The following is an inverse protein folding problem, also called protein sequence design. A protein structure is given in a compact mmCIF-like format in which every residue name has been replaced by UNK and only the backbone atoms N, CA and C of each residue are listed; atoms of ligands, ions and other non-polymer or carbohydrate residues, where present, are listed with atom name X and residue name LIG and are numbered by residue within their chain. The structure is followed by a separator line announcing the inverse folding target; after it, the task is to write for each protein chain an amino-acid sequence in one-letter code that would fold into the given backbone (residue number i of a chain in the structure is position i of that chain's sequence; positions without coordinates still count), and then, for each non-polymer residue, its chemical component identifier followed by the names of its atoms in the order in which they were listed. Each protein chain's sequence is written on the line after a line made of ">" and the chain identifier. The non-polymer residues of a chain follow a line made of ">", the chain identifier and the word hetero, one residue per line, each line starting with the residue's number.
data_IF_836292967909
#
_entry.id   IF_836292967909
#
_cell.length_a   1.000
_cell.length_b   1.000
_cell.length_c   1.000
_cell.angle_alpha   90.00
_cell.angle_beta   90.00
_cell.angle_gamma   90.00
#
_symmetry.space_group_name_H-M   'P 1'
#
loop_
_entity.id
_entity.type
_entity.pdbx_description
1 polymer ?
#
# COMPACT_ATOMS: atom_id res chain seq x y z
N UNK A 1 -60.99 -16.42 -15.05
CA UNK A 1 -59.46 -16.48 -13.87
C UNK A 1 -57.69 -16.47 -14.66
N UNK A 2 -57.89 -17.21 -15.96
CA UNK A 2 -56.23 -16.44 -16.95
C UNK A 2 -55.74 -15.13 -16.73
N UNK A 3 -57.11 -13.87 -16.97
CA UNK A 3 -56.12 -12.64 -16.69
C UNK A 3 -55.86 -11.69 -15.53
N UNK A 4 -56.31 -12.52 -14.13
CA UNK A 4 -56.36 -12.26 -12.96
C UNK A 4 -54.63 -12.76 -12.61
N UNK A 5 -54.51 -14.21 -13.05
CA UNK A 5 -53.20 -14.87 -13.01
C UNK A 5 -51.86 -14.14 -13.81
N UNK A 6 -52.30 -13.60 -15.06
CA UNK A 6 -51.08 -12.33 -15.64
C UNK A 6 -51.07 -11.40 -14.86
N UNK A 7 -51.78 -10.63 -14.19
CA UNK A 7 -52.19 -9.58 -13.55
C UNK A 7 -50.94 -9.58 -12.35
N UNK A 8 -51.30 -10.48 -11.40
CA UNK A 8 -50.25 -11.07 -10.41
C UNK A 8 -48.92 -11.18 -10.90
N UNK A 9 -49.04 -12.19 -11.89
CA UNK A 9 -47.44 -12.25 -12.76
C UNK A 9 -46.55 -10.90 -12.96
N UNK A 10 -47.44 -10.02 -13.59
CA UNK A 10 -46.52 -8.85 -14.14
C UNK A 10 -46.44 -7.84 -12.81
N UNK A 11 -47.13 -7.92 -11.39
CA UNK A 11 -46.69 -6.59 -10.49
C UNK A 11 -46.12 -7.55 -9.85
N UNK A 12 -45.51 -9.42 -9.51
CA UNK A 12 -44.69 -9.42 -8.94
C UNK A 12 -43.74 -9.80 -10.10
N UNK A 13 -43.30 -9.39 -11.36
CA UNK A 13 -42.06 -9.24 -11.71
C UNK A 13 -41.72 -7.44 -11.22
N UNK A 14 -42.63 -6.74 -11.43
CA UNK A 14 -41.97 -5.13 -10.85
C UNK A 14 -41.38 -4.67 -9.40
N UNK A 15 -41.41 -6.09 -8.59
CA UNK A 15 -41.29 -5.59 -7.26
C UNK A 15 -39.94 -6.48 -7.22
N UNK A 16 -39.15 -7.15 -8.25
CA UNK A 16 -38.31 -8.19 -8.49
C UNK A 16 -37.15 -7.09 -9.18
N UNK A 17 -37.26 -6.32 -9.76
CA UNK A 17 -36.10 -5.17 -10.01
C UNK A 17 -35.89 -3.98 -9.26
N UNK A 18 -36.33 -3.98 -7.96
CA UNK A 18 -35.77 -2.98 -7.14
C UNK A 18 -34.89 -3.35 -6.58
N UNK A 19 -34.17 -4.64 -6.38
CA UNK A 19 -33.11 -5.13 -5.74
C UNK A 19 -31.64 -5.01 -6.39
N UNK A 20 -31.58 -3.35 -7.43
CA UNK A 20 -30.65 -3.32 -8.29
C UNK A 20 -29.89 -3.24 -7.15
N UNK A 21 -29.07 -3.63 -5.93
CA UNK A 21 -27.85 -3.05 -4.76
C UNK A 21 -26.96 -2.10 -5.36
N UNK A 22 -27.51 -0.92 -5.11
CA UNK A 22 -26.32 0.13 -5.59
C UNK A 22 -25.16 0.04 -4.58
N UNK A 23 -24.70 -1.25 -4.98
CA UNK A 23 -22.51 -0.97 -4.07
C UNK A 23 -22.52 0.27 -4.77
N UNK A 24 -22.36 1.29 -3.52
CA UNK A 24 -21.48 2.70 -4.58
C UNK A 24 -20.11 2.02 -4.17
N UNK A 25 -19.47 1.96 -5.46
CA UNK A 25 -17.59 1.81 -5.57
C UNK A 25 -17.21 2.50 -4.75
N UNK A 26 -16.47 2.51 -3.42
CA UNK A 26 -15.85 3.21 -2.91
C UNK A 26 -15.13 4.53 -3.79
N UNK A 27 -15.06 5.83 -3.49
CA UNK A 27 -14.26 6.53 -4.03
C UNK A 27 -13.01 6.87 -3.62
N UNK A 28 -12.36 8.09 -4.23
CA UNK A 28 -11.04 8.49 -3.39
C UNK A 28 -11.35 9.17 -2.08
N UNK A 29 -10.73 8.98 -0.95
CA UNK A 29 -10.86 9.10 0.02
C UNK A 29 -9.20 10.64 0.11
N UNK A 30 -9.59 11.44 0.58
CA UNK A 30 -7.94 12.56 1.24
C UNK A 30 -7.66 11.57 2.63
N UNK A 31 -6.93 12.26 3.02
CA UNK A 31 -5.75 11.69 4.02
C UNK A 31 -5.19 12.74 4.72
N UNK A 32 -4.53 12.48 5.95
CA UNK A 32 -3.47 13.42 6.46
C UNK A 32 -2.35 12.53 7.73
N UNK A 33 -1.86 12.40 7.76
CA UNK A 33 -0.91 12.17 8.59
C UNK A 33 -0.85 12.69 9.88
N UNK A 34 -1.62 12.11 10.32
CA UNK A 34 -2.00 12.89 12.29
C UNK A 34 -0.70 12.89 12.94
N UNK A 35 -0.21 11.72 12.90
CA UNK A 35 0.63 11.69 13.88
C UNK A 35 1.90 10.81 12.85
N UNK A 36 3.29 10.87 13.08
CA UNK A 36 4.31 10.25 11.97
C UNK A 36 5.11 9.31 13.35
N UNK A 37 5.34 7.94 13.18
CA UNK A 37 5.89 6.89 13.71
C UNK A 37 7.39 7.38 13.69
N UNK A 38 8.32 7.23 13.74
CA UNK A 38 9.44 6.62 13.90
C UNK A 38 9.68 5.91 14.53
N UNK A 39 9.02 4.46 14.43
CA UNK A 39 9.51 3.01 14.86
C UNK A 39 10.45 2.28 13.85
N UNK A 40 11.15 1.25 13.97
CA UNK A 40 10.99 -0.03 13.90
C UNK A 40 10.10 -0.60 13.56
N UNK A 41 9.99 -0.70 12.13
CA UNK A 41 9.03 -1.76 11.31
C UNK A 41 8.50 -3.23 12.44
N UNK A 42 9.71 -3.77 12.07
CA UNK A 42 10.04 -5.42 13.04
C UNK A 42 11.86 -5.43 13.40
N UNK A 43 11.46 -6.16 14.26
CA UNK A 43 13.03 -6.79 15.15
C UNK A 43 13.26 -8.35 14.11
N UNK A 44 14.15 -8.57 13.58
CA UNK A 44 14.33 -9.82 12.93
C UNK A 44 15.59 -10.58 13.56
N UNK A 45 15.30 -11.78 13.56
CA UNK A 45 16.57 -12.53 14.42
C UNK A 45 17.61 -12.79 13.88
N UNK A 46 17.96 -12.33 12.76
CA UNK A 46 18.92 -12.54 11.76
C UNK A 46 19.98 -11.73 12.55
N UNK A 47 21.21 -11.77 12.76
CA UNK A 47 22.62 -10.96 13.37
C UNK A 47 23.09 -9.82 11.86
N UNK A 48 23.65 -9.45 11.90
CA UNK A 48 24.55 -8.96 11.19
C UNK A 48 26.21 -10.09 10.38
N UNK A 49 26.65 -11.39 11.35
CA UNK A 49 27.14 -11.75 10.90
C UNK A 49 26.42 -13.23 9.75
N UNK A 50 25.37 -13.37 9.97
CA UNK A 50 24.30 -14.43 9.30
C UNK A 50 24.18 -13.89 8.24
N UNK A 51 23.84 -12.70 7.79
CA UNK A 51 24.02 -11.82 6.73
C UNK A 51 25.29 -11.87 5.75
N UNK A 52 26.53 -11.50 6.07
CA UNK A 52 27.48 -11.51 5.74
C UNK A 52 28.18 -12.78 5.29
N UNK A 53 28.04 -13.60 5.94
CA UNK A 53 28.34 -14.73 5.92
C UNK A 53 27.63 -15.06 4.22
N UNK A 54 26.17 -15.42 4.75
CA UNK A 54 25.13 -15.34 3.24
C UNK A 54 25.77 -14.34 2.14
N UNK A 55 26.58 -13.77 2.33
CA UNK A 55 27.34 -12.80 0.93
C UNK A 55 26.71 -11.34 0.90
N UNK A 56 25.62 -11.21 1.47
CA UNK A 56 25.16 -10.07 1.84
C UNK A 56 26.33 -8.80 2.12
N UNK A 57 26.05 -7.23 1.44
CA UNK A 57 26.38 -6.51 1.97
C UNK A 57 25.83 -5.02 1.79
N UNK A 58 26.33 -4.19 2.51
CA UNK A 58 25.61 -3.00 2.52
C UNK A 58 25.52 -2.46 0.91
N UNK A 59 24.09 -1.95 0.62
CA UNK A 59 24.05 -1.22 -0.27
C UNK A 59 22.65 -2.60 -1.10
N UNK A 60 23.13 -3.94 -1.31
CA UNK A 60 22.34 -4.62 -1.37
C UNK A 60 20.71 -4.39 -0.70
N UNK A 61 19.86 -4.57 -2.08
CA UNK A 61 18.12 -4.96 -1.93
C UNK A 61 18.22 -6.52 -1.91
N UNK A 62 17.37 -6.60 -0.57
CA UNK A 62 16.53 -7.77 -0.29
C UNK A 62 15.38 -7.68 -0.07
N UNK A 63 14.72 -9.18 -0.33
CA UNK A 63 13.16 -9.31 -0.18
C UNK A 63 13.14 -10.11 0.72
N UNK A 64 12.22 -9.58 1.93
CA UNK A 64 11.87 -10.35 2.89
C UNK A 64 10.32 -10.82 3.05
N UNK A 65 10.16 -12.35 2.91
CA UNK A 65 8.98 -13.26 3.38
C UNK A 65 8.69 -13.07 4.72
N UNK A 66 7.13 -12.45 4.93
CA UNK A 66 7.42 -12.87 6.44
C UNK A 66 5.36 -13.02 6.46
N UNK A 67 4.92 -14.04 6.80
CA UNK A 67 3.46 -14.67 6.91
C UNK A 67 2.62 -14.33 5.66
N UNK A 68 3.21 -14.28 4.33
CA UNK A 68 2.60 -13.80 3.11
C UNK A 68 2.92 -13.08 2.82
N UNK A 69 3.91 -12.02 3.08
CA UNK A 69 3.74 -10.42 3.09
C UNK A 69 5.50 -10.28 2.22
N UNK A 70 5.57 -9.79 1.35
CA UNK A 70 6.80 -9.48 0.78
C UNK A 70 7.07 -8.16 0.91
N UNK A 71 8.45 -7.93 1.65
CA UNK A 71 9.15 -6.07 1.97
C UNK A 71 10.19 -6.59 1.33
N UNK A 72 10.31 -5.48 0.26
CA UNK A 72 11.61 -5.01 -0.60
C UNK A 72 12.43 -3.76 0.48
N UNK A 73 13.25 -4.11 0.98
CA UNK A 73 14.08 -3.35 2.02
C UNK A 73 15.67 -3.04 1.25
N UNK A 74 16.28 -2.17 1.42
CA UNK A 74 17.86 -1.96 1.11
C UNK A 74 18.87 -2.01 2.43
N UNK A 75 19.91 -3.02 2.42
CA UNK A 75 20.52 -3.48 3.45
C UNK A 75 21.46 -2.21 3.47
N UNK A 76 21.11 -1.09 4.75
CA UNK A 76 22.05 0.13 5.01
C UNK A 76 22.42 0.35 6.36
N UNK A 77 23.96 0.67 6.76
CA UNK A 77 24.26 1.09 8.39
C UNK A 77 23.16 1.98 8.76
N UNK A 78 22.54 2.31 8.08
CA UNK A 78 21.31 3.76 9.05
C UNK A 78 20.26 3.85 8.18
N UNK A 79 18.76 3.37 8.49
CA UNK A 79 17.35 4.14 8.29
C UNK A 79 17.62 4.92 7.22
N UNK A 80 17.19 4.88 6.14
CA UNK A 80 16.70 5.58 4.99
C UNK A 80 15.58 6.69 5.53
N UNK A 81 15.41 8.01 4.82
CA UNK A 81 14.23 8.63 4.59
C UNK A 81 13.20 8.27 3.90
N UNK A 82 13.68 7.41 2.89
CA UNK A 82 13.02 7.53 1.45
C UNK A 82 12.48 6.05 1.04
N UNK A 83 12.92 5.24 1.76
CA UNK A 83 12.73 3.69 1.37
C UNK A 83 13.31 2.76 3.08
N UNK A 84 12.39 1.71 2.78
CA UNK A 84 12.67 0.43 3.64
C UNK A 84 14.18 0.58 4.00
N UNK A 85 14.55 0.05 4.93
CA UNK A 85 15.70 0.06 4.93
C UNK A 85 16.12 -1.46 6.38
N UNK A 86 16.88 -2.34 6.49
CA UNK A 86 17.27 -3.18 6.82
C UNK A 86 18.73 -3.09 7.52
N UNK A 87 18.94 -2.20 8.68
CA UNK A 87 19.62 -1.96 9.34
C UNK A 87 20.71 -3.81 10.10
N UNK A 88 21.63 -4.26 9.87
CA UNK A 88 22.17 -5.23 10.50
C UNK A 88 22.60 -5.01 11.74
N UNK A 89 22.38 -5.63 13.23
CA UNK A 89 22.65 -5.34 14.25
C UNK A 89 23.50 -7.19 14.59
N UNK A 90 24.36 -6.87 15.43
CA UNK A 90 25.12 -7.98 16.51
C UNK A 90 25.03 -8.83 16.65
N UNK A 91 23.27 -8.96 17.32
CA UNK A 91 22.80 -10.10 17.10
C UNK A 91 21.20 -10.13 16.46
N UNK A 92 20.96 -9.26 16.39
CA UNK A 92 19.42 -8.82 15.37
C UNK A 92 19.67 -7.64 14.64
N UNK A 93 18.72 -7.65 13.63
CA UNK A 93 18.60 -6.82 12.42
C UNK A 93 17.43 -6.27 12.54
N UNK A 94 17.07 -4.72 11.91
CA UNK A 94 16.15 -3.86 12.93
C UNK A 94 15.62 -2.95 10.89
N UNK A 95 14.33 -3.25 10.55
CA UNK A 95 13.22 -3.47 9.38
C UNK A 95 13.11 -2.00 10.00
N UNK A 96 13.43 -0.65 8.97
CA UNK A 96 12.54 0.11 9.59
C UNK A 96 12.02 0.77 8.16
N UNK A 97 10.95 1.49 8.09
CA UNK A 97 9.79 2.35 7.04
C UNK A 97 10.75 3.51 6.96
N UNK A 98 10.53 4.05 5.49
CA UNK A 98 11.07 5.31 5.47
C UNK A 98 9.99 6.34 6.50
N UNK A 99 11.25 7.98 6.52
CA UNK A 99 10.40 8.76 7.26
C UNK A 99 10.51 9.55 6.65
N UNK A 100 10.36 9.78 5.47
CA UNK A 100 9.63 10.90 4.30
C UNK A 100 8.31 11.38 4.78
N UNK A 101 7.53 10.10 5.17
CA UNK A 101 5.98 10.10 5.96
C UNK A 101 5.96 11.13 6.84
N UNK A 102 5.99 12.53 7.12
CA UNK A 102 6.00 13.34 8.22
C UNK A 102 4.63 13.36 8.39
N UNK A 103 4.40 13.86 9.67
CA UNK A 103 3.52 14.79 10.79
C UNK A 103 2.78 16.06 9.39
N UNK A 104 1.34 15.82 9.35
CA UNK A 104 1.07 16.81 8.41
C UNK A 104 1.32 16.38 7.08
N UNK A 105 1.86 15.46 6.21
CA UNK A 105 1.89 14.85 5.17
C UNK A 105 0.05 14.58 4.49
N UNK A 106 0.01 15.22 3.56
CA UNK A 106 -1.53 14.80 2.56
C UNK A 106 -1.27 13.40 1.57
N UNK A 107 -2.21 12.68 1.48
CA UNK A 107 -2.36 11.54 1.01
C UNK A 107 -3.72 10.86 0.62
N UNK A 108 -3.54 10.53 -0.68
CA UNK A 108 -5.05 9.60 -1.03
C UNK A 108 -5.07 8.48 -0.78
N UNK A 109 -6.33 7.57 -0.24
CA UNK A 109 -7.11 6.14 -0.04
C UNK A 109 -7.31 6.21 -1.16
N UNK A 110 -7.45 5.43 -2.42
CA UNK A 110 -8.03 5.26 -3.44
C UNK A 110 -8.73 3.65 -3.55
N UNK A 111 -9.79 2.94 -3.87
CA UNK A 111 -9.95 1.85 -4.26
C UNK A 111 -9.05 1.05 -4.72
N UNK A 112 -8.67 -0.30 -4.60
CA UNK A 112 -7.69 -1.01 -5.32
C UNK A 112 -8.28 -1.84 -5.82
N UNK A 113 -8.00 -1.71 -7.83
CA UNK A 113 -8.41 -2.49 -8.85
C UNK A 113 -7.30 -3.22 -8.89
N UNK A 114 -7.61 -5.35 -8.89
CA UNK A 114 -6.59 -5.84 -9.57
C UNK A 114 -6.45 -5.54 -11.42
N UNK A 115 -5.27 -5.05 -11.23
CA UNK A 115 -5.11 -4.50 -12.75
C UNK A 115 -5.21 -5.94 -13.34
N UNK A 116 -5.90 -6.22 -14.45
CA UNK A 116 -6.27 -6.32 -15.68
C UNK A 116 -4.16 -5.53 -16.50
N UNK A 117 -3.32 -6.12 -16.95
CA UNK A 117 -2.41 -5.76 -16.84
C UNK A 117 -2.70 -4.55 -17.82
N UNK A 118 -2.44 -3.50 -17.90
CA UNK A 118 -2.34 -2.11 -18.00
C UNK A 118 -0.71 -1.31 -18.24
N UNK A 119 -0.01 -1.42 -18.65
CA UNK A 119 0.94 -0.96 -19.06
C UNK A 119 1.30 0.24 -18.46
N UNK A 120 1.60 0.48 -17.41
CA UNK A 120 1.70 1.83 -16.42
C UNK A 120 2.47 2.81 -16.78
N UNK A 121 2.38 3.88 -17.75
CA UNK A 121 3.58 4.88 -18.14
C UNK A 121 3.22 5.92 -16.96
N UNK A 122 3.76 5.69 -15.78
CA UNK A 122 3.74 6.99 -14.86
C UNK A 122 4.74 8.00 -14.87
N UNK A 123 4.58 9.05 -15.46
CA UNK A 123 5.44 10.16 -15.33
C UNK A 123 5.40 10.79 -13.28
N UNK A 124 6.29 10.87 -12.79
CA UNK A 124 6.78 11.94 -11.87
C UNK A 124 7.69 13.25 -12.14
N UNK A 125 6.71 14.39 -11.53
CA UNK A 125 7.66 15.30 -11.76
C UNK A 125 7.54 15.67 -10.48
N UNK A 126 9.00 16.38 -10.24
CA UNK A 126 9.58 17.16 -9.08
C UNK A 126 10.28 18.32 -9.21
N UNK A 127 10.10 19.42 -8.67
CA UNK A 127 11.31 20.38 -8.99
C UNK A 127 9.87 21.83 -8.25
N UNK A 128 11.22 23.18 -8.33
CA UNK A 128 10.14 23.83 -7.74
C UNK A 128 9.84 24.91 -9.06
N UNK A 129 8.62 25.42 -9.10
CA UNK A 129 8.17 26.38 -9.59
C UNK A 129 8.35 27.96 -9.38
N UNK A 130 8.56 28.81 -9.88
CA UNK A 130 8.95 30.12 -10.07
C UNK A 130 7.90 30.75 -11.12
N UNK A 131 7.31 31.28 -10.46
CA UNK A 131 6.16 32.05 -11.53
C UNK A 131 6.63 33.71 -11.36
N UNK A 132 7.26 33.99 -12.56
CA UNK A 132 7.34 35.50 -12.80
C UNK A 132 5.99 36.30 -13.46
N UNK A 133 6.29 37.30 -13.05
CA UNK A 133 4.90 38.04 -13.30
C UNK A 133 4.85 38.66 -14.44
#
# INVERSE_FOLDING_TARGET
>A
MKRFLLLSALSALMLLTSCASTSRTPGPLAVKVTEAVNSPLLVLSISENDLYQAGYKNGDRVLIELDGMLIKALLSDSASQQTTTLVAGPTNSVLYTPTAIRQGSSGLIIPYRPQQERTQSSVSFSGNFVFTL
#
